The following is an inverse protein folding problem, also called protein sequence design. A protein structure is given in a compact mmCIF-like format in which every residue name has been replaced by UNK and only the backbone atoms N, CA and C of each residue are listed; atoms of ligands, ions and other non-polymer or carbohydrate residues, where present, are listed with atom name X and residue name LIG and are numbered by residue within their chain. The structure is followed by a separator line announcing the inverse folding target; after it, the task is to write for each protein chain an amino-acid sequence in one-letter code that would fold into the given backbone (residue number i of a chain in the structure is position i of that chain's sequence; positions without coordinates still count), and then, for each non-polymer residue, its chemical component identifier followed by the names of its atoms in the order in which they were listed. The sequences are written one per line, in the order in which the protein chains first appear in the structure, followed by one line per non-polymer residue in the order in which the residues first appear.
data_IF_349525983050
#
_entry.id   IF_349525983050
#
_cell.length_a   1.000
_cell.length_b   1.000
_cell.length_c   1.000
_cell.angle_alpha   90.00
_cell.angle_beta   90.00
_cell.angle_gamma   90.00
#
_symmetry.space_group_name_H-M   'P 1'
#
loop_
_entity.id
_entity.type
_entity.pdbx_description
1 polymer ?
#
# COMPACT_ATOMS: atom_id res chain seq x y z
N UNK A 1 -1.28 3.93 11.73
CA UNK A 1 -1.08 2.36 12.23
C UNK A 1 -0.61 2.20 13.50
N UNK A 2 0.35 2.79 13.73
CA UNK A 2 0.80 3.24 15.49
C UNK A 2 -0.13 3.49 16.59
N UNK A 3 -1.42 3.95 16.13
CA UNK A 3 -2.26 4.54 17.16
C UNK A 3 -3.61 4.25 17.33
N UNK A 4 -4.21 4.33 16.24
CA UNK A 4 -5.53 3.54 16.02
C UNK A 4 -5.62 1.79 16.06
N UNK A 5 -5.01 1.27 15.36
CA UNK A 5 -4.76 0.30 15.21
C UNK A 5 -4.55 -1.05 16.41
N UNK A 6 -3.35 -0.73 17.61
CA UNK A 6 -3.22 -1.13 18.57
C UNK A 6 -4.77 -1.29 19.48
N UNK A 7 -5.28 0.30 19.70
CA UNK A 7 -6.07 0.52 20.47
C UNK A 7 -7.02 -0.59 20.14
N UNK A 8 -7.72 -0.28 18.43
CA UNK A 8 -9.03 -1.32 18.12
C UNK A 8 -8.30 -2.85 18.57
N UNK A 9 -7.38 -3.30 18.18
CA UNK A 9 -6.95 -4.59 18.80
C UNK A 9 -6.98 -5.22 20.13
N UNK A 10 -6.69 -4.34 21.28
CA UNK A 10 -7.00 -4.35 22.56
C UNK A 10 -8.46 -4.51 22.98
N UNK A 11 -9.33 -3.88 22.13
CA UNK A 11 -10.78 -3.95 22.30
C UNK A 11 -11.13 -4.75 22.15
N UNK A 12 -11.20 -5.60 20.60
CA UNK A 12 -11.74 -6.73 20.18
C UNK A 12 -11.10 -7.96 20.43
N UNK A 13 -10.00 -8.54 20.77
CA UNK A 13 -8.89 -8.95 20.91
C UNK A 13 -8.87 -9.75 22.28
N UNK A 14 -8.67 -8.11 23.03
CA UNK A 14 -8.57 -8.96 24.42
C UNK A 14 -6.98 -8.38 24.72
N UNK A 15 -6.55 -8.03 25.91
CA UNK A 15 -4.75 -7.93 26.05
C UNK A 15 -4.00 -9.13 26.41
N UNK A 16 -4.47 -10.34 26.68
CA UNK A 16 -3.95 -11.45 27.01
C UNK A 16 -2.80 -11.74 25.99
N UNK A 17 -3.21 -11.57 24.49
CA UNK A 17 -2.39 -12.19 23.57
C UNK A 17 -2.10 -11.26 22.29
N UNK A 18 -2.24 -9.73 23.42
CA UNK A 18 -2.35 -8.60 22.32
C UNK A 18 -1.26 -8.70 21.38
N UNK A 19 0.15 -8.58 21.98
CA UNK A 19 1.42 -8.43 21.48
C UNK A 19 1.66 -9.66 19.98
N UNK A 20 0.71 -10.75 19.70
CA UNK A 20 0.54 -11.40 19.29
C UNK A 20 -0.31 -11.07 17.61
N UNK A 21 -1.58 -10.70 18.41
CA UNK A 21 -2.52 -10.06 17.57
C UNK A 21 -1.98 -9.01 16.61
N UNK A 22 -1.67 -8.08 16.99
CA UNK A 22 -1.12 -6.85 16.93
C UNK A 22 -0.11 -7.31 15.94
N UNK A 23 1.07 -7.74 16.29
CA UNK A 23 2.26 -8.50 15.92
C UNK A 23 1.68 -8.51 13.68
N UNK A 24 0.97 -9.54 13.94
CA UNK A 24 0.38 -10.05 12.81
C UNK A 24 -0.51 -8.81 11.86
N UNK A 25 -1.17 -8.16 12.85
CA UNK A 25 -1.83 -6.76 11.79
C UNK A 25 -0.75 -5.73 11.22
N UNK A 26 0.61 -6.06 12.13
CA UNK A 26 1.46 -5.15 11.61
C UNK A 26 2.29 -5.36 10.15
N UNK A 27 2.30 -6.70 10.05
CA UNK A 27 2.55 -7.37 8.59
C UNK A 27 2.05 -6.57 7.87
N UNK A 28 0.76 -6.17 7.83
CA UNK A 28 0.09 -5.64 6.46
C UNK A 28 0.74 -4.70 5.97
N UNK A 29 1.17 -3.84 5.97
CA UNK A 29 1.40 -2.26 5.83
C UNK A 29 2.82 -2.64 5.20
N UNK A 30 3.30 -2.85 5.93
CA UNK A 30 5.00 -4.55 5.68
C UNK A 30 4.82 -5.00 4.15
N UNK A 31 3.98 -5.86 3.85
CA UNK A 31 3.91 -6.60 3.13
C UNK A 31 3.01 -5.75 1.88
N UNK A 32 2.14 -4.94 1.93
CA UNK A 32 1.50 -4.08 1.22
C UNK A 32 2.40 -2.74 0.38
N UNK A 33 3.26 -2.20 1.80
CA UNK A 33 4.44 -0.91 1.29
C UNK A 33 4.65 -1.76 -0.25
N UNK A 34 5.62 -3.07 0.18
CA UNK A 34 6.01 -3.20 -0.71
C UNK A 34 5.94 -4.07 -2.36
N UNK A 35 4.96 -4.59 -2.10
CA UNK A 35 3.71 -4.78 -3.24
C UNK A 35 3.59 -3.54 -3.79
N UNK A 36 2.59 -2.50 -3.35
CA UNK A 36 2.53 -1.57 -4.26
C UNK A 36 4.05 -0.76 -4.56
N UNK A 37 5.39 -0.42 -3.82
CA UNK A 37 6.04 -0.21 -4.75
C UNK A 37 6.76 -0.73 -5.94
N UNK A 38 6.54 -2.31 -6.14
CA UNK A 38 6.93 -3.04 -6.77
C UNK A 38 5.94 -2.67 -8.17
N UNK A 39 4.36 -2.98 -7.91
CA UNK A 39 3.41 -2.42 -9.04
C UNK A 39 3.83 -1.01 -9.42
N UNK A 40 3.62 0.16 -8.73
CA UNK A 40 3.69 1.26 -9.34
C UNK A 40 5.27 1.43 -9.87
N UNK A 41 6.76 0.81 -10.20
CA UNK A 41 7.74 0.93 -10.39
C UNK A 41 7.23 0.04 -11.98
N UNK A 42 6.36 -1.11 -11.64
CA UNK A 42 6.27 -1.86 -13.05
C UNK A 42 5.53 -0.94 -13.94
N UNK A 43 4.92 -0.35 -13.30
CA UNK A 43 3.47 0.55 -14.41
C UNK A 43 4.34 1.96 -14.81
N UNK A 44 5.63 2.23 -14.05
CA UNK A 44 6.65 3.45 -14.66
C UNK A 44 7.58 2.98 -15.76
N UNK A 45 8.02 1.50 -15.84
CA UNK A 45 8.52 0.63 -16.11
C UNK A 45 8.09 0.94 -17.90
N UNK A 46 6.47 0.41 -17.66
CA UNK A 46 5.49 0.20 -19.22
C UNK A 46 5.28 1.17 -19.65
N UNK A 47 5.44 2.55 -19.34
CA UNK A 47 5.22 4.05 -19.58
C UNK A 47 5.85 4.58 -20.05
N UNK A 48 7.42 4.38 -19.46
CA UNK A 48 8.95 4.43 -20.34
C UNK A 48 8.99 3.46 -21.19
N UNK A 49 9.03 2.39 -21.41
CA UNK A 49 8.93 1.47 -22.15
C UNK A 49 7.72 2.26 -23.94
N UNK A 50 7.25 2.48 -23.57
CA UNK A 50 6.28 3.46 -24.47
C UNK A 50 6.72 4.15 -25.22
N UNK A 51 7.29 5.06 -24.78
CA UNK A 51 7.88 6.52 -25.33
C UNK A 51 9.40 6.07 -25.64
N UNK A 52 9.52 4.65 -25.48
CA UNK A 52 11.19 4.33 -25.96
C UNK A 52 12.04 5.31 -24.94
N UNK A 53 11.93 5.71 -24.05
CA UNK A 53 12.80 6.57 -23.17
C UNK A 53 13.00 5.58 -21.87
N UNK A 54 14.68 6.01 -21.56
CA UNK A 54 15.10 5.18 -19.98
C UNK A 54 14.52 6.05 -19.19
N UNK A 55 13.37 7.29 -19.28
CA UNK A 55 12.89 8.21 -17.70
C UNK A 55 12.06 8.62 -18.54
N UNK A 56 10.78 8.25 -17.61
CA UNK A 56 9.35 8.72 -18.18
C UNK A 56 9.04 10.11 -17.32
N UNK A 57 8.56 11.25 -18.27
CA UNK A 57 8.29 12.30 -17.57
C UNK A 57 6.85 12.87 -17.85
N UNK A 58 5.82 13.42 -16.88
CA UNK A 58 4.84 14.07 -17.15
C UNK A 58 3.69 13.27 -16.18
N UNK A 59 2.56 13.90 -16.13
CA UNK A 59 1.32 13.39 -15.54
C UNK A 59 1.19 12.06 -16.15
N UNK A 60 1.19 11.42 -17.05
CA UNK A 60 0.60 10.19 -17.80
C UNK A 60 1.35 9.14 -17.35
N UNK A 61 2.82 9.59 -16.79
CA UNK A 61 3.64 8.25 -16.16
C UNK A 61 3.32 8.24 -15.12
N UNK A 62 2.72 8.98 -14.43
CA UNK A 62 2.04 8.49 -12.66
C UNK A 62 0.61 7.98 -12.47
N UNK A 63 -0.32 9.04 -13.33
CA UNK A 63 -1.47 8.85 -12.95
C UNK A 63 -2.05 7.61 -13.45
N UNK A 64 -1.89 6.76 -13.86
CA UNK A 64 -2.20 5.35 -13.51
C UNK A 64 -2.16 4.99 -12.42
N UNK A 65 -0.73 5.03 -11.78
CA UNK A 65 -0.92 4.92 -10.10
C UNK A 65 -1.05 5.25 -9.20
N UNK A 66 -1.70 6.58 -9.51
CA UNK A 66 -2.50 7.27 -9.03
C UNK A 66 -3.97 7.12 -8.77
N UNK A 67 -4.22 6.62 -10.10
CA UNK A 67 -5.68 6.00 -10.34
C UNK A 67 -5.77 4.37 -9.26
N UNK A 68 -4.55 3.40 -9.43
CA UNK A 68 -4.62 2.51 -8.37
C UNK A 68 -4.74 2.60 -7.24
N UNK A 69 -3.71 4.04 -6.89
CA UNK A 69 -3.98 4.00 -5.39
C UNK A 69 -5.15 4.38 -4.64
N UNK A 70 -5.81 5.24 -5.30
CA UNK A 70 -7.06 5.69 -5.30
C UNK A 70 -8.04 4.81 -5.10
N UNK A 71 -8.12 3.80 -5.92
CA UNK A 71 -8.92 2.98 -6.45
C UNK A 71 -8.53 1.60 -4.70
N UNK A 72 -7.34 1.28 -4.68
CA UNK A 72 -7.36 0.22 -3.34
C UNK A 72 -7.19 1.07 -2.17
N UNK A 73 -7.13 2.69 -2.11
CA UNK A 73 -7.75 3.10 -0.69
C UNK A 73 -9.22 3.16 -0.37
N UNK A 74 -10.01 3.33 -1.27
CA UNK A 74 -11.72 2.85 -1.42
C UNK A 74 -11.90 1.27 -1.01
N UNK A 75 -10.70 0.64 -1.64
CA UNK A 75 -11.74 -0.76 -0.95
C UNK A 75 -10.64 -1.13 0.21
N UNK A 76 -9.59 -0.22 0.46
CA UNK A 76 -8.92 -0.89 1.86
C UNK A 76 -9.80 0.06 3.24
N UNK A 77 -10.70 1.12 2.66
CA UNK A 77 -11.48 1.90 3.58
C UNK A 77 -12.86 1.13 4.16
N UNK A 78 -13.46 0.50 2.97
CA UNK A 78 -14.37 -0.21 3.31
C UNK A 78 -14.22 -1.82 3.62
#
# INVERSE_FOLDING_TARGET
VFGVAPTIVSEWFGVSNFGTNWGWISIAPAVGGQVFNLVFGWLYDVEAQQEHTLECFGTECFHTSFVLGSVSSFFGVC
#
